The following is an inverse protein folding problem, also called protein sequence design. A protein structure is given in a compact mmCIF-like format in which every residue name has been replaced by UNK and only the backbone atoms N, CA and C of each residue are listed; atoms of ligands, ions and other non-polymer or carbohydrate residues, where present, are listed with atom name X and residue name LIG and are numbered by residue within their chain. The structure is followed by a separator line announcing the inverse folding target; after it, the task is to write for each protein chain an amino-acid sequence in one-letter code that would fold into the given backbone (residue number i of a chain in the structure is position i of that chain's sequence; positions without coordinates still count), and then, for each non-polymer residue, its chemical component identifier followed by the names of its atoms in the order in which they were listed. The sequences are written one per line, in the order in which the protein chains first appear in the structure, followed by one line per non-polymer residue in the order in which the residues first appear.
data_IF_910639489661
#
_entry.id   IF_910639489661
#
_cell.length_a   1.000
_cell.length_b   1.000
_cell.length_c   1.000
_cell.angle_alpha   90.00
_cell.angle_beta   90.00
_cell.angle_gamma   90.00
#
_symmetry.space_group_name_H-M   'P 1'
#
loop_
_entity.id
_entity.type
_entity.pdbx_description
1 polymer ?
#
# COMPACT_ATOMS: atom_id res chain seq x y z
N UNK A 1 54.86 11.70 20.32
CA UNK A 1 53.59 10.96 19.78
C UNK A 1 52.52 11.64 18.97
N UNK A 2 52.68 12.24 18.27
CA UNK A 2 51.76 13.16 17.69
C UNK A 2 50.72 12.74 16.91
N UNK A 3 49.58 12.58 17.61
CA UNK A 3 48.37 12.55 17.25
C UNK A 3 47.64 13.32 15.64
N UNK A 4 47.85 12.24 14.69
CA UNK A 4 47.20 13.03 13.15
C UNK A 4 45.97 12.57 13.75
N UNK A 5 45.33 14.18 13.75
CA UNK A 5 43.46 14.15 13.37
C UNK A 5 43.28 13.71 12.01
N UNK A 6 42.78 12.53 12.04
CA UNK A 6 41.82 11.95 10.70
C UNK A 6 40.42 12.50 10.47
N UNK A 7 41.08 13.77 9.44
CA UNK A 7 39.76 14.55 8.87
C UNK A 7 38.97 13.63 8.24
N UNK A 8 37.53 13.47 8.65
CA UNK A 8 36.51 12.66 7.75
C UNK A 8 36.61 13.19 5.96
N UNK A 9 36.59 12.43 4.95
CA UNK A 9 36.78 12.75 3.75
C UNK A 9 35.79 14.03 3.72
N UNK A 10 34.16 13.87 4.25
CA UNK A 10 32.80 14.96 4.38
C UNK A 10 33.42 16.27 4.94
N UNK A 11 33.94 16.16 6.13
CA UNK A 11 34.64 17.54 6.54
C UNK A 11 35.63 18.07 5.57
N UNK A 12 36.68 17.63 4.60
CA UNK A 12 37.34 17.74 3.64
C UNK A 12 37.18 17.85 2.49
N UNK A 13 35.86 17.34 2.29
CA UNK A 13 35.07 17.93 1.06
C UNK A 13 34.18 19.11 1.03
N UNK A 14 33.77 19.34 2.29
CA UNK A 14 33.40 21.12 2.62
C UNK A 14 34.16 21.73 3.10
N UNK A 15 35.07 21.69 3.24
CA UNK A 15 36.31 22.28 3.28
C UNK A 15 36.74 22.84 1.75
N UNK A 16 36.68 21.85 1.13
CA UNK A 16 37.36 22.36 -0.82
C UNK A 16 36.02 23.06 -0.91
N UNK A 17 34.90 22.58 -0.92
CA UNK A 17 33.86 23.51 -1.57
C UNK A 17 33.51 24.83 -0.64
N UNK A 18 34.03 24.85 0.36
CA UNK A 18 34.17 26.34 1.18
C UNK A 18 34.46 27.09 0.31
N UNK A 19 35.77 26.88 0.46
CA UNK A 19 37.34 27.56 -0.41
C UNK A 19 36.91 28.26 -1.83
N UNK A 20 36.72 26.90 -2.84
CA UNK A 20 36.03 27.45 -4.13
C UNK A 20 34.92 28.37 -3.90
N UNK A 21 33.86 28.20 -2.86
CA UNK A 21 32.87 29.37 -3.15
C UNK A 21 33.08 30.49 -2.52
N UNK A 22 33.94 30.42 -1.94
CA UNK A 22 35.19 31.54 -1.22
C UNK A 22 35.70 32.45 -2.25
N UNK A 23 36.66 31.62 -2.86
CA UNK A 23 37.70 31.87 -4.62
C UNK A 23 36.15 32.65 -5.69
N UNK A 24 35.61 32.18 -5.62
CA UNK A 24 34.45 32.53 -6.53
C UNK A 24 33.66 33.76 -6.20
N UNK A 25 33.39 33.89 -4.57
CA UNK A 25 32.49 35.37 -4.31
C UNK A 25 34.20 36.43 -4.23
N UNK A 26 35.63 36.16 -4.18
CA UNK A 26 36.33 36.80 -4.35
C UNK A 26 36.78 37.59 -5.55
N UNK A 27 36.52 36.91 -6.86
CA UNK A 27 36.52 36.76 -7.91
C UNK A 27 35.24 38.03 -8.38
N UNK A 28 34.12 37.73 -7.78
CA UNK A 28 32.98 38.90 -8.41
C UNK A 28 33.47 40.37 -7.89
N UNK A 29 33.22 41.27 -9.20
CA UNK A 29 33.07 42.84 -8.98
C UNK A 29 32.90 43.53 -7.79
N UNK A 30 33.03 44.27 -7.11
CA UNK A 30 33.11 45.08 -6.10
C UNK A 30 32.02 45.67 -6.24
N UNK A 31 30.74 45.96 -5.04
CA UNK A 31 29.73 46.82 -5.87
C UNK A 31 29.93 47.99 -6.22
N UNK A 32 31.08 48.84 -6.06
CA UNK A 32 31.92 49.85 -6.40
C UNK A 32 31.99 49.91 -7.78
N UNK A 33 32.62 48.91 -8.18
CA UNK A 33 33.20 48.49 -9.96
C UNK A 33 31.38 48.18 -10.72
N UNK A 34 30.62 47.35 -10.17
CA UNK A 34 29.12 47.09 -10.93
C UNK A 34 28.69 48.50 -10.75
N UNK A 35 28.33 49.76 -10.01
CA UNK A 35 28.21 50.82 -10.37
C UNK A 35 28.60 51.73 -11.20
N UNK A 36 29.91 51.61 -11.15
CA UNK A 36 30.64 52.26 -12.22
C UNK A 36 30.23 51.71 -13.46
N UNK A 37 29.96 50.36 -13.61
CA UNK A 37 29.93 49.78 -15.30
C UNK A 37 28.77 49.72 -15.63
N UNK A 38 27.77 49.79 -14.54
CA UNK A 38 25.85 49.96 -14.53
C UNK A 38 25.68 50.68 -13.59
N UNK A 39 25.41 51.70 -14.23
CA UNK A 39 24.88 53.42 -13.53
C UNK A 39 23.60 53.54 -13.36
N UNK A 40 23.14 52.65 -14.34
CA UNK A 40 21.78 52.59 -14.29
C UNK A 40 20.79 51.45 -14.52
N UNK A 41 20.49 50.79 -13.00
CA UNK A 41 20.06 49.53 -12.80
C UNK A 41 18.08 50.12 -12.94
N UNK A 42 18.34 50.46 -12.44
CA UNK A 42 16.83 51.07 -12.41
C UNK A 42 15.11 49.70 -13.27
N UNK A 43 15.87 49.52 -14.98
CA UNK A 43 15.06 49.00 -15.83
C UNK A 43 15.07 47.48 -15.23
N UNK A 44 16.59 47.00 -15.05
CA UNK A 44 16.60 45.77 -14.15
C UNK A 44 15.50 45.43 -13.13
N UNK A 45 15.89 46.43 -12.04
CA UNK A 45 15.27 46.29 -10.97
C UNK A 45 14.18 46.44 -10.66
N UNK A 46 13.13 47.11 -11.37
CA UNK A 46 11.71 47.26 -11.90
C UNK A 46 10.95 45.86 -12.48
N UNK A 47 11.87 45.24 -13.14
CA UNK A 47 11.54 43.97 -14.18
C UNK A 47 11.88 42.59 -13.16
N UNK A 48 13.42 43.17 -12.54
CA UNK A 48 13.06 41.76 -11.14
C UNK A 48 11.85 42.12 -9.86
N UNK A 49 11.28 43.28 -9.44
CA UNK A 49 10.58 43.40 -8.72
C UNK A 49 8.84 42.82 -9.32
N UNK A 50 8.97 43.43 -10.68
CA UNK A 50 7.77 42.37 -11.63
C UNK A 50 7.70 41.04 -11.01
N UNK A 51 8.78 40.51 -11.54
CA UNK A 51 8.63 39.02 -11.75
C UNK A 51 8.53 38.44 -10.47
N UNK A 52 9.15 39.09 -9.12
CA UNK A 52 8.56 38.46 -8.15
C UNK A 52 7.65 39.13 -7.66
N UNK A 53 7.11 40.00 -7.71
CA UNK A 53 5.79 40.43 -7.37
C UNK A 53 4.80 39.39 -7.97
N UNK A 54 4.75 39.33 -9.32
CA UNK A 54 3.79 38.49 -10.05
C UNK A 54 3.11 37.12 -9.70
N UNK A 55 4.27 36.43 -8.86
CA UNK A 55 4.18 35.09 -8.02
C UNK A 55 3.23 34.81 -7.52
N UNK A 56 4.10 35.26 -5.95
CA UNK A 56 3.63 35.25 -4.84
C UNK A 56 1.99 34.79 -4.26
N UNK A 57 0.83 35.52 -5.20
CA UNK A 57 -0.55 35.66 -4.27
C UNK A 57 -0.79 34.11 -4.99
N UNK A 58 -0.74 33.66 -5.89
CA UNK A 58 -0.94 32.24 -6.69
C UNK A 58 -0.14 31.51 -6.16
N UNK A 59 0.97 31.05 -5.70
CA UNK A 59 1.74 30.22 -5.10
C UNK A 59 1.30 30.20 -3.70
N UNK A 60 1.29 31.20 -2.87
CA UNK A 60 0.48 31.25 -1.50
C UNK A 60 -0.52 30.97 -1.47
N UNK A 61 -1.44 30.87 -2.40
CA UNK A 61 -3.23 30.38 -2.38
C UNK A 61 -2.92 29.41 -2.63
N UNK A 62 -2.38 28.50 -3.73
CA UNK A 62 -2.50 26.97 -3.73
C UNK A 62 -1.54 26.27 -2.72
N UNK A 63 -0.24 26.62 -1.88
CA UNK A 63 -0.29 26.40 -1.13
C UNK A 63 -0.77 26.09 0.16
N UNK A 64 -2.22 26.89 0.20
CA UNK A 64 -3.03 27.61 1.78
C UNK A 64 -3.84 26.28 1.15
N UNK A 65 -3.99 26.21 -0.14
CA UNK A 65 -5.21 25.25 -0.82
C UNK A 65 -4.92 23.55 -0.60
N UNK A 66 -3.60 23.25 -1.18
CA UNK A 66 -2.97 21.66 -0.61
C UNK A 66 -3.30 21.74 1.10
N UNK A 67 -2.43 22.84 1.88
CA UNK A 67 -2.41 22.20 3.17
C UNK A 67 -3.76 22.31 3.87
N UNK A 68 -4.60 23.04 3.25
CA UNK A 68 -6.42 22.68 3.90
C UNK A 68 -6.21 21.21 3.64
N UNK A 69 -6.37 20.93 2.08
CA UNK A 69 -6.51 19.78 2.18
C UNK A 69 -6.20 18.38 2.76
N UNK A 70 -4.99 18.58 2.32
CA UNK A 70 -4.49 17.29 3.30
C UNK A 70 -5.09 17.52 5.02
N UNK A 71 -5.15 18.85 5.72
CA UNK A 71 -5.35 18.56 7.20
C UNK A 71 -7.25 18.31 7.40
N UNK A 72 -7.84 18.59 6.07
CA UNK A 72 -8.96 18.06 6.23
C UNK A 72 -9.35 16.49 5.94
N UNK A 73 -8.20 16.07 5.11
CA UNK A 73 -8.21 14.65 4.56
C UNK A 73 -7.88 14.06 6.05
N UNK A 74 -6.47 14.33 6.46
CA UNK A 74 -5.88 13.99 7.82
C UNK A 74 -7.04 13.54 9.13
N UNK A 75 -7.78 14.63 9.19
CA UNK A 75 -8.85 14.63 9.99
C UNK A 75 -9.77 13.56 10.10
N UNK A 76 -9.81 13.54 8.24
CA UNK A 76 -11.25 12.77 7.94
C UNK A 76 -10.87 11.18 8.22
N UNK A 77 -9.69 11.12 8.07
CA UNK A 77 -8.74 9.54 8.59
C UNK A 77 -8.82 9.64 10.13
N UNK A 78 -8.78 10.10 11.21
CA UNK A 78 -8.77 10.46 12.62
C UNK A 78 -9.91 10.21 13.04
N UNK A 79 -11.45 10.62 12.40
CA UNK A 79 -12.86 10.34 13.00
C UNK A 79 -13.40 9.29 12.39
N UNK A 80 -12.93 8.86 11.19
CA UNK A 80 -13.91 7.87 10.43
C UNK A 80 -13.26 6.64 9.49
N UNK A 81 -13.82 5.25 10.38
CA UNK A 81 -13.34 3.89 10.01
C UNK A 81 -13.46 3.75 8.49
N UNK A 82 -14.76 4.24 8.10
CA UNK A 82 -15.64 4.02 6.78
C UNK A 82 -14.50 4.83 5.67
N UNK A 83 -13.55 6.18 6.14
CA UNK A 83 -13.05 6.90 5.21
C UNK A 83 -11.43 6.39 5.09
N UNK A 84 -10.68 5.87 6.37
CA UNK A 84 -9.75 4.91 6.56
C UNK A 84 -9.89 3.69 5.15
N UNK A 85 -10.93 2.85 5.95
CA UNK A 85 -11.33 1.99 4.89
C UNK A 85 -10.95 2.23 3.22
N UNK A 86 -11.94 2.93 3.16
CA UNK A 86 -12.08 4.31 1.59
C UNK A 86 -11.02 4.08 1.02
N UNK A 87 -9.80 5.20 1.64
CA UNK A 87 -8.59 6.07 1.42
C UNK A 87 -8.08 4.53 0.99
N UNK A 88 -7.97 3.50 2.05
CA UNK A 88 -6.93 2.23 1.99
C UNK A 88 -7.15 1.48 0.35
N UNK A 89 -8.23 1.14 0.10
CA UNK A 89 -9.02 1.02 -0.96
C UNK A 89 -8.30 1.64 -2.27
N UNK A 90 -8.26 2.74 -1.81
CA UNK A 90 -7.86 3.84 -2.75
C UNK A 90 -6.25 3.76 -3.53
N UNK A 91 -5.65 3.44 -2.19
CA UNK A 91 -4.39 3.33 -2.08
C UNK A 91 -4.38 1.95 -3.08
N UNK A 92 -4.59 0.97 -2.47
CA UNK A 92 -4.81 -0.42 -3.09
C UNK A 92 -4.74 -0.14 -4.45
N UNK A 93 -5.84 0.82 -5.32
CA UNK A 93 -5.94 0.66 -6.53
C UNK A 93 -4.66 1.42 -7.45
N UNK A 94 -3.97 1.61 -6.92
CA UNK A 94 -2.88 2.57 -7.48
C UNK A 94 -1.45 2.22 -7.32
N UNK A 95 -1.47 1.07 -6.89
CA UNK A 95 -0.19 0.24 -7.15
C UNK A 95 0.09 -0.99 -8.32
N UNK A 96 0.89 -0.52 -8.97
CA UNK A 96 0.34 -1.63 -10.60
C UNK A 96 1.17 -3.03 -10.23
N UNK A 97 1.33 -3.31 -9.61
CA UNK A 97 2.04 -5.04 -9.33
C UNK A 97 1.24 -5.79 -8.76
N UNK A 98 0.57 -5.42 -7.26
CA UNK A 98 0.10 -5.95 -6.47
C UNK A 98 -1.23 -5.23 -5.91
N UNK A 99 -2.09 -5.96 -5.45
CA UNK A 99 -2.78 -5.66 -4.35
C UNK A 99 -3.13 -6.04 -3.53
N UNK A 100 -2.56 -5.02 -2.75
CA UNK A 100 -2.38 -5.10 -0.58
C UNK A 100 -4.35 -5.08 -0.07
N UNK A 101 -4.61 -6.16 0.61
CA UNK A 101 -5.91 -6.26 1.65
C UNK A 101 -4.84 -6.19 3.30
N UNK A 102 -5.49 -4.99 3.91
CA UNK A 102 -4.92 -4.21 5.41
C UNK A 102 -6.51 -4.90 5.84
N UNK A 103 -6.57 -6.00 6.46
CA UNK A 103 -7.42 -6.23 7.79
C UNK A 103 -6.98 -5.76 9.04
N UNK A 104 -8.31 -5.13 9.59
CA UNK A 104 -8.09 -4.24 10.91
C UNK A 104 -9.18 -4.66 11.95
N UNK A 105 -9.22 -4.93 12.86
CA UNK A 105 -10.63 -5.72 14.14
C UNK A 105 -10.05 -3.68 14.79
N UNK A 106 -11.75 -3.76 14.96
CA UNK A 106 -12.24 -2.30 15.43
C UNK A 106 -12.62 -3.41 17.05
N UNK A 107 -11.65 -3.06 18.00
CA UNK A 107 -12.16 -3.50 19.06
C UNK A 107 -11.16 -4.68 19.43
N UNK A 108 -11.15 -5.50 20.26
CA UNK A 108 -10.05 -7.02 21.03
C UNK A 108 -10.16 -7.80 19.45
N UNK A 109 -9.37 -8.39 19.40
CA UNK A 109 -8.96 -9.33 18.34
C UNK A 109 -9.69 -10.85 19.47
N UNK A 110 -10.56 -11.43 18.32
CA UNK A 110 -11.04 -13.28 18.95
C UNK A 110 -9.63 -13.75 19.63
N UNK A 111 -9.47 -14.58 20.51
CA UNK A 111 -8.91 -15.11 21.59
C UNK A 111 -8.61 -16.63 20.49
N UNK A 112 -9.49 -16.96 19.75
CA UNK A 112 -9.77 -18.39 19.21
C UNK A 112 -10.92 -18.56 18.29
N UNK A 113 -10.76 -19.47 17.11
CA UNK A 113 -11.89 -19.58 16.44
C UNK A 113 -13.00 -19.94 17.01
N UNK A 114 -14.40 -19.63 16.25
CA UNK A 114 -15.77 -20.42 17.35
C UNK A 114 -15.28 -21.78 17.25
N UNK A 115 -16.00 -22.55 18.26
CA UNK A 115 -16.27 -24.01 17.98
C UNK A 115 -16.76 -24.67 16.91
N UNK A 116 -16.37 -25.25 16.39
CA UNK A 116 -16.82 -25.78 15.11
C UNK A 116 -16.22 -25.18 13.89
N UNK A 117 -16.03 -23.94 13.87
CA UNK A 117 -15.30 -23.16 12.79
C UNK A 117 -14.71 -23.91 11.71
N UNK A 118 -15.51 -24.11 10.58
CA UNK A 118 -14.32 -24.80 9.31
C UNK A 118 -15.64 -24.67 8.51
N UNK A 119 -14.58 -24.66 6.80
CA UNK A 119 -15.33 -25.03 6.22
C UNK A 119 -16.39 -26.48 5.69
N UNK A 120 -17.79 -26.32 5.79
CA UNK A 120 -18.41 -27.79 5.40
C UNK A 120 -18.87 -28.06 4.22
N UNK A 121 -18.54 -27.23 3.50
CA UNK A 121 -19.15 -28.03 1.95
C UNK A 121 -17.40 -27.90 1.41
N UNK A 122 -17.36 -29.75 0.63
CA UNK A 122 -16.52 -30.08 -0.65
C UNK A 122 -16.64 -30.48 -1.40
N UNK A 123 -16.65 -29.85 -3.28
CA UNK A 123 -16.62 -29.84 -4.36
C UNK A 123 -16.77 -31.11 -4.42
N UNK A 124 -18.13 -32.25 -5.43
CA UNK A 124 -17.62 -33.40 -6.03
C UNK A 124 -16.58 -33.79 -6.57
N UNK A 125 -16.01 -35.04 -6.16
CA UNK A 125 -14.24 -34.97 -6.82
C UNK A 125 -13.34 -34.76 -5.86
N UNK A 126 -13.62 -33.78 -5.06
CA UNK A 126 -12.47 -33.47 -4.62
C UNK A 126 -12.22 -34.20 -3.29
N UNK A 127 -10.94 -34.56 -2.86
CA UNK A 127 -10.48 -34.87 -1.45
C UNK A 127 -9.36 -33.86 -0.29
N UNK A 128 -9.33 -33.92 0.70
CA UNK A 128 -8.43 -33.03 1.45
C UNK A 128 -7.16 -33.89 1.44
N UNK A 129 -6.06 -32.74 1.28
CA UNK A 129 -4.90 -33.27 1.44
C UNK A 129 -4.70 -32.76 3.07
N UNK A 130 -4.16 -33.22 3.68
CA UNK A 130 -3.69 -33.06 4.90
C UNK A 130 -2.65 -33.00 5.31
N UNK A 131 -1.27 -33.25 4.20
CA UNK A 131 -0.04 -33.07 4.58
C UNK A 131 0.18 -31.22 3.91
N UNK A 132 -1.04 -30.59 3.19
CA UNK A 132 -0.58 -29.34 2.91
C UNK A 132 -1.39 -28.50 3.64
N UNK A 133 -2.22 -29.35 4.99
CA UNK A 133 -2.59 -28.34 5.55
C UNK A 133 -2.56 -28.09 6.93
N UNK A 134 -2.92 -26.83 7.78
CA UNK A 134 -3.44 -26.91 9.07
C UNK A 134 -4.10 -26.99 9.89
N UNK A 135 -4.40 -27.28 11.10
CA UNK A 135 -5.50 -26.33 11.56
C UNK A 135 -5.36 -25.91 13.36
N UNK A 136 -5.66 -25.30 14.21
CA UNK A 136 -5.28 -24.87 15.39
C UNK A 136 -6.23 -23.76 15.72
N UNK A 137 -6.07 -23.66 17.16
CA UNK A 137 -7.11 -22.37 17.64
C UNK A 137 -7.14 -21.09 16.98
N UNK A 138 -6.37 -20.34 16.70
CA UNK A 138 -6.14 -19.55 15.77
C UNK A 138 -6.24 -19.34 14.26
N UNK A 139 -6.49 -20.38 13.69
CA UNK A 139 -6.63 -20.23 11.88
C UNK A 139 -6.08 -21.69 11.81
N UNK A 140 -6.51 -21.67 10.45
CA UNK A 140 -6.74 -23.52 9.72
C UNK A 140 -6.14 -23.10 8.17
N UNK A 141 -5.50 -24.10 8.05
CA UNK A 141 -5.39 -23.96 6.24
C UNK A 141 -5.51 -25.47 5.65
N UNK A 142 -6.86 -25.34 4.91
CA UNK A 142 -7.24 -26.83 4.51
C UNK A 142 -7.02 -26.94 2.74
N UNK A 143 -6.28 -27.82 2.21
CA UNK A 143 -5.86 -28.18 1.44
C UNK A 143 -6.98 -29.21 0.11
N UNK A 144 -7.14 -28.94 -0.57
CA UNK A 144 -8.14 -29.78 -1.54
C UNK A 144 -7.83 -30.29 -3.15
N UNK A 145 -7.44 -31.67 -3.24
CA UNK A 145 -7.47 -31.79 -4.83
C UNK A 145 -8.20 -32.68 -5.21
N UNK A 146 -8.13 -32.46 -6.52
CA UNK A 146 -9.10 -33.38 -7.10
C UNK A 146 -8.68 -34.86 -7.54
N UNK A 147 -9.55 -35.81 -7.30
CA UNK A 147 -9.10 -37.09 -6.90
C UNK A 147 -8.77 -37.70 -8.51
N UNK A 148 -9.05 -37.23 -9.68
CA UNK A 148 -8.40 -37.65 -11.11
C UNK A 148 -7.62 -36.68 -11.82
N UNK A 149 -7.15 -35.36 -10.84
CA UNK A 149 -6.03 -34.65 -11.70
C UNK A 149 -5.59 -33.65 -10.66
N UNK A 150 -4.68 -34.01 -9.90
CA UNK A 150 -3.81 -33.36 -8.71
C UNK A 150 -3.33 -31.80 -9.17
N UNK A 151 -3.16 -32.10 -10.71
CA UNK A 151 -2.84 -30.34 -10.87
C UNK A 151 -4.25 -29.28 -10.68
N UNK A 152 -5.63 -29.79 -10.36
CA UNK A 152 -6.98 -28.97 -9.88
C UNK A 152 -7.00 -29.32 -8.53
N UNK A 153 -6.50 -28.26 -8.17
CA UNK A 153 -6.87 -28.31 -6.32
C UNK A 153 -7.05 -26.56 -6.36
N UNK A 154 -7.86 -26.65 -4.84
CA UNK A 154 -7.96 -25.22 -4.46
C UNK A 154 -7.29 -25.27 -2.62
N UNK A 155 -7.05 -23.99 -1.95
CA UNK A 155 -7.31 -24.09 -0.48
C UNK A 155 -7.79 -23.16 0.39
N UNK A 156 -8.51 -23.32 1.47
CA UNK A 156 -9.28 -22.40 2.09
C UNK A 156 -8.97 -22.29 3.59
N UNK A 157 -8.14 -20.94 3.86
CA UNK A 157 -7.43 -20.60 4.54
C UNK A 157 -8.40 -19.19 5.49
N UNK A 158 -8.58 -19.31 6.92
CA UNK A 158 -9.33 -18.69 7.74
C UNK A 158 -8.29 -18.59 8.79
N UNK A 159 -8.08 -16.85 9.35
CA UNK A 159 -7.32 -16.78 10.54
C UNK A 159 -7.99 -15.73 11.35
N UNK A 160 -8.19 -15.69 12.65
CA UNK A 160 -7.94 -14.17 13.19
C UNK A 160 -7.22 -13.57 12.98
N UNK A 161 -7.95 -11.96 12.75
CA UNK A 161 -7.17 -10.85 12.73
C UNK A 161 -6.46 -10.75 13.64
N UNK A 162 -5.50 -10.39 13.50
CA UNK A 162 -4.60 -9.84 14.95
C UNK A 162 -4.56 -8.14 15.02
N UNK A 163 -4.65 -7.65 16.32
CA UNK A 163 -4.53 -6.25 16.61
C UNK A 163 -3.63 -4.85 15.92
N UNK A 164 -2.43 -6.06 15.57
CA UNK A 164 -1.66 -5.26 14.46
C UNK A 164 -1.98 -5.08 13.15
N UNK A 165 -3.26 -5.76 12.97
CA UNK A 165 -3.75 -5.95 11.51
C UNK A 165 -2.85 -7.11 10.68
N UNK A 166 -3.92 -7.14 9.78
CA UNK A 166 -2.87 -7.72 8.78
C UNK A 166 -2.83 -7.95 7.24
N UNK A 167 -2.10 -7.86 6.50
CA UNK A 167 -1.37 -7.36 5.41
C UNK A 167 -1.54 -8.54 4.32
N UNK A 168 -2.53 -9.05 3.32
CA UNK A 168 -2.35 -9.45 2.15
C UNK A 168 -2.08 -9.25 0.94
N UNK A 169 -1.08 -9.95 -0.02
CA UNK A 169 -0.82 -9.19 -1.21
C UNK A 169 -1.19 -10.47 -2.19
N UNK A 170 -1.51 -9.94 -3.50
CA UNK A 170 -2.06 -10.68 -4.44
C UNK A 170 -1.60 -10.15 -5.64
N UNK A 171 -1.16 -10.95 -7.07
CA UNK A 171 -0.79 -10.63 -8.07
C UNK A 171 -2.21 -9.39 -8.88
N UNK A 172 -1.83 -8.46 -9.39
CA UNK A 172 -2.46 -7.51 -9.86
C UNK A 172 -1.89 -7.46 -11.11
N UNK A 173 -0.89 -8.24 -11.92
CA UNK A 173 -0.54 -8.08 -13.14
C UNK A 173 -1.20 -8.80 -13.72
N UNK A 174 -1.72 -9.88 -13.56
CA UNK A 174 -2.73 -11.36 -14.31
C UNK A 174 -3.95 -11.52 -13.75
N UNK A 175 -4.25 -10.47 -12.80
CA UNK A 175 -5.99 -10.71 -11.89
C UNK A 175 -6.70 -9.39 -12.06
N UNK A 176 -7.87 -9.87 -12.65
CA UNK A 176 -8.40 -9.14 -12.63
C UNK A 176 -9.99 -9.15 -11.33
N UNK A 177 -9.85 -7.99 -10.51
CA UNK A 177 -10.87 -8.31 -9.28
C UNK A 177 -12.27 -7.58 -9.70
N UNK A 178 -12.73 -8.14 -8.96
CA UNK A 178 -14.18 -7.40 -8.64
C UNK A 178 -14.75 -7.71 -6.83
N UNK A 179 -15.80 -6.91 -6.60
CA UNK A 179 -16.45 -6.49 -5.49
C UNK A 179 -17.84 -7.81 -5.55
N UNK A 180 -18.10 -8.98 -5.04
CA UNK A 180 -19.14 -9.58 -4.63
C UNK A 180 -19.25 -9.69 -3.26
N UNK A 181 -20.39 -10.66 -3.38
CA UNK A 181 -21.05 -11.11 -1.71
C UNK A 181 -20.31 -12.47 -1.65
N UNK A 182 -19.99 -12.96 -0.06
CA UNK A 182 -19.51 -14.05 0.27
C UNK A 182 -20.84 -14.24 1.05
N UNK A 183 -21.65 -15.10 0.90
CA UNK A 183 -23.05 -15.09 1.78
C UNK A 183 -23.43 -13.19 1.90
N UNK A 184 -23.41 -12.86 3.60
CA UNK A 184 -23.80 -11.67 3.45
C UNK A 184 -22.36 -10.61 3.82
N UNK A 185 -21.23 -11.01 3.33
CA UNK A 185 -20.18 -10.29 3.82
C UNK A 185 -19.77 -9.97 2.79
N UNK A 186 -19.01 -8.56 2.37
CA UNK A 186 -18.65 -7.94 1.52
C UNK A 186 -16.85 -8.65 0.86
N UNK A 187 -17.05 -9.38 -0.31
CA UNK A 187 -15.43 -10.43 -0.76
C UNK A 187 -15.06 -9.59 -2.09
N UNK A 188 -13.79 -9.69 -2.18
CA UNK A 188 -13.26 -9.58 -3.05
C UNK A 188 -12.94 -10.97 -4.08
N UNK A 189 -13.35 -10.84 -5.40
CA UNK A 189 -13.24 -12.11 -6.01
C UNK A 189 -12.05 -11.68 -7.58
N UNK A 190 -10.97 -12.08 -7.33
CA UNK A 190 -9.91 -11.78 -8.14
C UNK A 190 -9.78 -13.29 -8.94
N UNK A 191 -9.78 -12.64 -10.65
CA UNK A 191 -10.00 -14.17 -11.83
C UNK A 191 -8.96 -14.01 -11.85
N UNK A 192 -8.10 -15.01 -12.47
CA UNK A 192 -6.81 -14.68 -13.24
C UNK A 192 -6.37 -16.08 -14.63
N UNK A 193 -6.36 -15.39 -15.62
CA UNK A 193 -6.18 -16.57 -16.85
C UNK A 193 -4.59 -17.11 -17.15
N UNK A 194 -3.90 -18.12 -16.77
CA UNK A 194 -2.62 -18.03 -16.60
C UNK A 194 -2.48 -19.91 -17.44
N UNK A 195 -1.46 -19.45 -18.46
CA UNK A 195 -1.44 -21.55 -19.13
C UNK A 195 -2.74 -22.05 -19.27
N UNK A 196 -3.89 -21.14 -19.54
CA UNK A 196 -5.18 -22.16 -20.40
C UNK A 196 -6.02 -22.56 -19.08
N UNK A 197 -5.90 -22.05 -17.99
CA UNK A 197 -6.74 -22.31 -16.93
C UNK A 197 -7.03 -21.06 -16.30
N UNK A 198 -8.42 -21.07 -15.52
CA UNK A 198 -8.82 -19.82 -14.89
C UNK A 198 -8.12 -19.81 -13.08
N UNK A 199 -7.80 -19.49 -12.59
CA UNK A 199 -7.89 -18.91 -10.97
C UNK A 199 -8.80 -18.29 -11.07
N UNK A 200 -9.09 -18.09 -9.47
CA UNK A 200 -9.33 -17.52 -8.63
C UNK A 200 -8.85 -17.25 -7.28
N UNK A 201 -8.93 -16.06 -6.93
CA UNK A 201 -8.88 -15.54 -5.35
C UNK A 201 -9.98 -15.17 -4.78
N UNK A 202 -10.44 -15.48 -3.98
CA UNK A 202 -11.60 -15.34 -2.96
C UNK A 202 -11.40 -14.61 -1.38
N UNK A 203 -11.58 -13.34 -1.17
CA UNK A 203 -10.77 -12.86 -0.36
C UNK A 203 -12.52 -11.79 0.86
N UNK A 204 -11.90 -12.25 1.85
CA UNK A 204 -12.98 -11.37 2.71
C UNK A 204 -12.67 -11.71 3.96
N UNK A 205 -13.72 -10.51 4.60
CA UNK A 205 -13.72 -10.37 6.51
C UNK A 205 -15.18 -10.46 6.79
N UNK A 206 -15.20 -11.44 7.79
CA UNK A 206 -16.47 -11.67 8.85
C UNK A 206 -15.94 -11.67 10.00
N UNK A 207 -16.82 -11.24 11.07
CA UNK A 207 -16.64 -11.33 12.27
C UNK A 207 -15.49 -11.46 13.10
N UNK A 208 -14.29 -10.50 12.69
CA UNK A 208 -12.44 -10.61 12.80
C UNK A 208 -12.23 -11.63 12.33
N UNK A 209 -12.42 -12.31 11.52
CA UNK A 209 -11.83 -13.55 10.59
C UNK A 209 -11.51 -13.13 9.26
N UNK A 210 -10.04 -13.40 8.75
CA UNK A 210 -10.14 -13.06 7.73
C UNK A 210 -10.57 -14.42 6.77
N UNK A 211 -10.41 -14.34 5.40
CA UNK A 211 -10.98 -15.54 4.47
C UNK A 211 -10.05 -15.43 3.07
N UNK A 212 -9.58 -16.24 3.22
CA UNK A 212 -9.30 -16.66 1.67
C UNK A 212 -9.46 -18.03 0.90
N UNK A 213 -9.91 -17.63 -0.18
CA UNK A 213 -9.94 -19.02 -0.64
C UNK A 213 -8.99 -19.12 -2.40
N UNK A 214 -8.60 -20.04 -2.63
CA UNK A 214 -7.29 -19.81 -4.05
C UNK A 214 -7.75 -21.28 -4.57
N UNK A 215 -8.09 -21.19 -5.73
CA UNK A 215 -8.49 -22.53 -6.20
C UNK A 215 -8.25 -22.46 -8.08
N UNK A 216 -8.46 -23.49 -8.85
CA UNK A 216 -8.40 -23.70 -10.18
C UNK A 216 -9.77 -24.48 -10.27
N UNK A 217 -10.93 -24.13 -9.02
CA UNK A 217 -12.49 -24.73 -9.47
C UNK A 217 -13.35 -24.06 -10.29
N UNK A 218 -14.61 -24.26 -10.45
CA UNK A 218 -15.34 -22.84 -11.07
C UNK A 218 -15.55 -22.09 -10.14
N UNK A 219 -16.06 -21.06 -10.91
CA UNK A 219 -16.20 -19.67 -9.65
C UNK A 219 -17.58 -20.23 -8.77
N UNK A 220 -18.58 -21.01 -9.20
CA UNK A 220 -19.96 -21.31 -8.54
C UNK A 220 -19.58 -22.42 -7.16
N UNK A 221 -18.57 -22.86 -7.38
CA UNK A 221 -17.96 -23.98 -6.20
C UNK A 221 -17.19 -22.93 -5.04
N UNK A 222 -16.77 -21.73 -5.72
CA UNK A 222 -15.61 -20.69 -4.73
C UNK A 222 -16.40 -20.52 -3.40
N UNK A 223 -17.78 -20.11 -4.38
CA UNK A 223 -19.18 -19.07 -3.40
C UNK A 223 -19.71 -19.83 -2.38
N UNK A 224 -19.94 -21.54 -3.40
CA UNK A 224 -20.57 -21.90 -1.95
C UNK A 224 -19.57 -22.85 -0.99
N UNK A 225 -18.36 -23.15 -1.27
CA UNK A 225 -17.43 -23.33 -0.35
C UNK A 225 -17.09 -21.96 0.62
N UNK A 226 -17.56 -20.74 0.16
CA UNK A 226 -17.61 -19.15 0.99
C UNK A 226 -19.02 -19.25 1.70
N UNK A 227 -19.49 -19.67 1.32
CA UNK A 227 -20.99 -19.96 1.76
C UNK A 227 -21.02 -20.69 3.20
N UNK A 228 -20.42 -21.57 2.79
CA UNK A 228 -20.36 -22.72 3.89
C UNK A 228 -19.59 -22.72 5.31
N UNK A 229 -18.60 -21.70 5.39
CA UNK A 229 -17.64 -21.54 6.06
C UNK A 229 -18.48 -20.49 7.42
N UNK A 230 -18.21 -21.36 8.49
CA UNK A 230 -19.30 -20.99 9.51
C UNK A 230 -18.44 -21.71 11.18
#
# INVERSE_FOLDING_TARGET
MSERAEVSFDAALMMALRADAQKELDELPSPAQLKERYPDTSRWDARLQAALHKHRPVLKRVLITVLTLVILTLGALAVSADFRKAVYTMIQKFLPVEMQLTYQVDGEPLERLPDGYNDHYVPDGFERDYEQGYDNEISFLHAYVDANDKNIFYYVDCSIIQDYGQVETFDNEHTVYERIKAGTADATLGTSNNGGHTGYVLVWEKDGISHTIIGKIPRKEILKIAESIS
#
